data_IF_517131311896
#
_entry.id   IF_517131311896
#
_cell.length_a   1.000
_cell.length_b   1.000
_cell.length_c   1.000
_cell.angle_alpha   90.00
_cell.angle_beta   90.00
_cell.angle_gamma   90.00
#
_symmetry.space_group_name_H-M   'P 1'
#
loop_
_entity.id
_entity.type
_entity.pdbx_description
1 polymer ?
#
# COMPACT_ATOMS: atom_id res chain seq x y z
N UNK A 1 14.90 -15.10 4.33
CA UNK A 1 14.16 -15.97 5.64
C UNK A 1 14.01 -17.27 4.64
N UNK A 2 14.29 -18.15 5.70
CA UNK A 2 14.04 -19.82 5.23
C UNK A 2 12.24 -20.21 5.50
N UNK A 3 12.02 -21.34 4.31
CA UNK A 3 10.69 -21.58 4.23
C UNK A 3 10.00 -22.00 5.91
N UNK A 4 10.79 -22.32 6.38
CA UNK A 4 10.76 -23.14 7.84
C UNK A 4 10.35 -22.27 8.91
N UNK A 5 10.73 -21.05 8.63
CA UNK A 5 10.33 -19.88 9.40
C UNK A 5 8.74 -19.39 9.83
N UNK A 6 7.99 -19.26 8.15
CA UNK A 6 6.62 -19.23 8.29
C UNK A 6 5.74 -20.40 8.56
N UNK A 7 6.17 -21.48 8.94
CA UNK A 7 5.15 -23.12 9.54
C UNK A 7 4.79 -22.32 10.48
N UNK A 8 5.68 -22.12 11.79
CA UNK A 8 4.92 -21.89 13.12
C UNK A 8 3.92 -21.26 13.62
N UNK A 9 3.96 -19.98 12.22
CA UNK A 9 2.85 -18.87 12.40
C UNK A 9 1.63 -19.79 12.22
N UNK A 10 1.16 -20.36 10.78
CA UNK A 10 0.35 -20.73 10.18
C UNK A 10 -1.34 -21.38 10.86
N UNK A 11 -1.90 -20.90 10.94
CA UNK A 11 -3.00 -21.18 11.39
C UNK A 11 -4.13 -22.25 10.83
N UNK A 12 -4.88 -23.42 11.49
CA UNK A 12 -5.41 -24.28 10.44
C UNK A 12 -7.21 -23.36 10.40
N UNK A 13 -7.11 -24.29 9.08
CA UNK A 13 -9.00 -22.80 8.67
C UNK A 13 -9.50 -22.99 9.34
N UNK A 14 -9.42 -24.25 10.34
CA UNK A 14 -10.67 -23.53 10.84
C UNK A 14 -10.71 -23.45 12.10
N UNK A 15 -10.08 -23.26 12.50
CA UNK A 15 -9.51 -21.83 13.52
C UNK A 15 -9.50 -20.78 13.00
N UNK A 16 -9.32 -20.53 11.79
CA UNK A 16 -9.61 -18.72 11.21
C UNK A 16 -11.19 -18.11 11.80
N UNK A 17 -11.13 -16.66 12.42
CA UNK A 17 -12.11 -16.39 12.71
C UNK A 17 -11.97 -15.21 11.71
N UNK A 18 -12.54 -14.94 10.35
CA UNK A 18 -12.49 -13.93 9.83
C UNK A 18 -13.26 -12.58 10.03
N UNK A 19 -14.38 -12.38 10.65
CA UNK A 19 -14.81 -11.08 11.37
C UNK A 19 -14.07 -10.74 12.49
N UNK A 20 -13.33 -11.23 13.54
CA UNK A 20 -12.61 -11.16 14.38
C UNK A 20 -11.46 -10.45 13.93
N UNK A 21 -11.03 -11.39 13.02
CA UNK A 21 -9.54 -10.57 12.54
C UNK A 21 -9.77 -9.33 11.44
N UNK A 22 -11.05 -9.05 10.75
CA UNK A 22 -11.12 -7.42 10.24
C UNK A 22 -11.93 -6.67 11.46
N UNK A 23 -12.78 -7.06 12.01
CA UNK A 23 -12.66 -6.12 13.40
C UNK A 23 -11.33 -5.33 14.30
N UNK A 24 -10.60 -6.36 14.05
CA UNK A 24 -9.03 -6.02 14.68
C UNK A 24 -8.45 -5.09 13.71
N UNK A 25 -8.15 -5.06 12.86
CA UNK A 25 -8.02 -4.34 11.80
C UNK A 25 -8.62 -3.37 11.67
N UNK A 26 -9.52 -3.14 11.83
CA UNK A 26 -10.52 -2.18 11.60
C UNK A 26 -10.16 -1.00 12.53
N UNK A 27 -10.50 -1.68 13.81
CA UNK A 27 -10.16 -1.10 15.15
C UNK A 27 -8.54 -0.67 15.05
N UNK A 28 -7.49 -0.56 14.35
CA UNK A 28 -6.25 -0.36 14.38
C UNK A 28 -6.14 0.71 13.40
N UNK A 29 -6.56 0.91 12.22
CA UNK A 29 -6.73 1.84 11.34
C UNK A 29 -7.52 2.99 11.40
N UNK A 30 -8.94 2.43 12.37
CA UNK A 30 -9.57 3.80 12.38
C UNK A 30 -8.82 4.29 13.70
N UNK A 31 -8.06 4.13 14.57
CA UNK A 31 -7.66 4.88 15.88
C UNK A 31 -6.50 5.62 15.10
N UNK A 32 -5.37 4.88 14.19
CA UNK A 32 -4.59 5.62 13.82
C UNK A 32 -5.41 7.09 12.60
N UNK A 33 -6.08 6.56 11.41
CA UNK A 33 -6.94 8.10 10.89
C UNK A 33 -7.18 8.92 11.86
N UNK A 34 -8.07 8.74 13.02
CA UNK A 34 -8.61 9.59 14.25
C UNK A 34 -7.61 10.34 14.27
N UNK A 35 -6.69 9.96 15.06
CA UNK A 35 -4.88 10.68 15.47
C UNK A 35 -4.55 11.15 14.62
N UNK A 36 -4.27 10.68 13.24
CA UNK A 36 -3.39 11.55 12.02
C UNK A 36 -4.20 12.69 11.97
N UNK A 37 -5.79 12.67 11.67
CA UNK A 37 -6.40 13.69 11.21
C UNK A 37 -7.06 14.81 12.32
N UNK A 38 -6.23 14.91 14.01
CA UNK A 38 -6.42 15.34 14.43
C UNK A 38 -4.76 16.06 14.51
N UNK A 39 -3.29 15.03 14.82
CA UNK A 39 -2.62 15.75 14.74
C UNK A 39 -1.82 16.14 13.97
N UNK A 40 -2.38 16.20 12.45
CA UNK A 40 -2.49 17.05 11.07
C UNK A 40 -2.41 18.55 11.44
N UNK A 41 -3.51 18.88 12.60
CA UNK A 41 -3.93 20.53 12.90
C UNK A 41 -3.08 21.19 13.22
N UNK A 42 -2.50 20.76 13.75
CA UNK A 42 -0.77 21.13 14.52
C UNK A 42 0.34 20.36 14.74
N UNK A 43 0.89 20.62 12.92
CA UNK A 43 1.69 19.87 12.67
C UNK A 43 3.12 20.36 13.62
N UNK A 44 3.49 21.26 13.82
CA UNK A 44 4.91 21.41 14.44
C UNK A 44 4.75 21.31 15.79
N UNK A 45 3.53 21.19 16.93
CA UNK A 45 2.96 20.67 18.07
C UNK A 45 3.14 19.10 18.10
N UNK A 46 2.35 18.53 17.16
CA UNK A 46 3.10 17.05 16.66
C UNK A 46 4.57 16.67 16.68
N UNK A 47 5.46 17.19 15.85
CA UNK A 47 6.85 17.08 15.29
C UNK A 47 7.51 17.34 16.78
N UNK A 48 6.84 18.00 17.59
CA UNK A 48 7.95 18.70 19.03
C UNK A 48 7.57 17.36 19.87
N UNK A 49 6.42 16.80 19.87
CA UNK A 49 5.69 15.76 21.09
C UNK A 49 6.38 14.28 20.64
N UNK A 50 6.52 13.88 18.86
CA UNK A 50 7.18 13.02 18.59
C UNK A 50 8.78 13.04 18.84
N UNK A 51 9.12 14.50 18.85
CA UNK A 51 10.96 14.22 18.55
C UNK A 51 11.30 14.31 20.15
N UNK A 52 10.36 14.48 21.54
CA UNK A 52 10.38 14.63 22.67
C UNK A 52 10.20 13.02 23.23
N UNK A 53 9.25 12.36 22.39
CA UNK A 53 9.47 10.89 22.60
C UNK A 53 10.15 9.93 21.89
N UNK A 54 11.16 10.29 20.92
CA UNK A 54 11.88 9.87 20.24
C UNK A 54 13.47 10.01 21.34
N UNK A 55 13.54 11.13 21.86
CA UNK A 55 14.34 11.64 23.14
C UNK A 55 14.76 10.48 23.75
N UNK A 56 13.71 9.62 24.54
CA UNK A 56 13.88 8.32 25.35
C UNK A 56 14.56 7.47 24.64
N UNK A 57 15.65 7.33 24.78
CA UNK A 57 16.44 5.58 24.26
C UNK A 57 15.77 4.14 24.03
N UNK A 58 14.60 4.50 25.29
CA UNK A 58 13.95 3.10 24.97
C UNK A 58 13.06 2.82 24.13
N UNK A 59 12.77 4.28 23.46
CA UNK A 59 11.61 4.08 22.53
C UNK A 59 12.25 4.28 20.78
N UNK A 60 12.09 3.56 19.79
CA UNK A 60 12.40 2.98 18.66
C UNK A 60 12.01 3.94 17.61
N UNK A 61 12.55 5.19 16.79
CA UNK A 61 11.42 5.54 15.62
C UNK A 61 11.21 4.33 14.80
N UNK A 62 10.84 3.58 14.79
CA UNK A 62 10.43 2.44 13.80
C UNK A 62 9.42 1.32 14.44
N UNK A 63 8.27 1.38 13.40
CA UNK A 63 6.88 0.08 13.75
C UNK A 63 7.44 -1.13 12.92
N UNK A 64 8.47 -1.53 12.83
CA UNK A 64 9.15 -2.80 12.07
C UNK A 64 8.42 -4.11 13.20
N UNK A 65 7.86 -4.88 13.31
CA UNK A 65 7.66 -5.90 14.01
C UNK A 65 9.19 -6.81 14.69
N UNK A 66 10.31 -6.76 13.66
CA UNK A 66 11.62 -7.00 14.23
C UNK A 66 12.10 -6.22 15.36
N UNK A 67 11.96 -4.35 15.11
CA UNK A 67 12.75 -4.23 16.14
C UNK A 67 11.58 -3.83 17.47
N UNK A 68 10.22 -4.05 17.12
CA UNK A 68 9.06 -3.88 18.19
C UNK A 68 9.29 -4.59 18.94
N UNK A 69 9.17 -6.20 18.88
CA UNK A 69 8.79 -7.81 19.55
C UNK A 69 10.23 -8.13 19.51
N UNK A 70 10.57 -8.11 17.94
CA UNK A 70 11.85 -9.35 17.71
C UNK A 70 11.03 -10.05 16.44
N UNK A 71 12.26 -11.10 15.75
CA UNK A 71 11.80 -12.13 14.99
C UNK A 71 11.92 -13.48 15.50
N UNK A 72 11.57 -14.16 14.63
CA UNK A 72 11.52 -15.29 14.96
C UNK A 72 10.81 -16.04 16.47
N UNK A 73 9.99 -14.94 17.14
CA UNK A 73 10.02 -15.87 18.06
C UNK A 73 8.30 -17.32 18.15
N UNK A 74 8.09 -17.66 19.01
CA UNK A 74 6.85 -18.30 18.94
C UNK A 74 5.69 -17.38 18.55
N UNK A 75 4.41 -17.89 18.02
CA UNK A 75 3.00 -17.06 18.09
C UNK A 75 2.42 -15.83 19.03
N UNK A 76 2.59 -17.12 20.34
CA UNK A 76 2.46 -16.59 21.77
C UNK A 76 2.88 -15.41 22.27
N UNK A 77 4.52 -15.02 21.69
CA UNK A 77 4.98 -13.84 22.13
C UNK A 77 4.46 -12.57 21.43
N UNK A 78 4.20 -12.84 20.09
CA UNK A 78 3.25 -11.99 19.46
C UNK A 78 2.05 -11.60 20.09
N UNK A 79 1.57 -12.71 20.19
CA UNK A 79 0.01 -12.24 21.50
C UNK A 79 -0.32 -11.65 22.39
N UNK A 80 0.94 -12.19 23.71
CA UNK A 80 1.61 -11.17 24.69
C UNK A 80 1.68 -9.78 24.46
N UNK A 81 2.55 -9.58 23.41
CA UNK A 81 2.61 -7.88 22.87
C UNK A 81 1.16 -7.54 22.75
N UNK A 82 0.65 -7.92 21.61
CA UNK A 82 0.26 -7.18 21.44
C UNK A 82 -1.82 -7.18 22.40
N UNK A 83 -2.02 -8.10 23.29
CA UNK A 83 -2.53 -7.99 24.56
C UNK A 83 -2.00 -6.89 25.44
N UNK A 84 -1.08 -6.81 25.71
CA UNK A 84 0.02 -5.53 26.41
C UNK A 84 -0.18 -3.97 25.55
N UNK A 85 -0.38 -4.17 24.38
CA UNK A 85 -0.50 -2.85 23.64
C UNK A 85 -1.61 -2.41 23.40
N UNK A 86 -2.74 -3.18 23.49
CA UNK A 86 -3.98 -2.93 23.46
C UNK A 86 -4.40 -2.52 24.47
N UNK A 87 -4.71 -3.37 25.79
CA UNK A 87 -4.51 -2.65 26.98
C UNK A 87 -3.97 -1.13 27.46
N UNK A 88 -2.65 -0.77 27.02
CA UNK A 88 -2.59 0.57 26.90
C UNK A 88 -3.19 1.01 25.69
N UNK A 89 -3.17 0.96 24.78
CA UNK A 89 -3.99 1.87 23.74
C UNK A 89 -5.47 2.45 24.61
N UNK A 90 -6.15 1.41 25.19
CA UNK A 90 -7.57 1.96 26.04
C UNK A 90 -7.27 2.95 26.92
N UNK A 91 -5.97 2.90 27.79
CA UNK A 91 -5.88 4.07 28.68
C UNK A 91 -5.64 5.34 28.38
N UNK A 92 -5.26 5.33 26.77
CA UNK A 92 -5.58 6.94 25.79
C UNK A 92 -6.51 6.83 25.38
N UNK A 93 -7.71 6.07 25.06
CA UNK A 93 -9.10 5.91 24.45
C UNK A 93 -10.05 6.43 25.50
N UNK A 94 -10.93 7.70 25.25
CA UNK A 94 -10.36 8.56 24.49
C UNK A 94 -9.21 9.26 24.63
N UNK A 95 -8.21 9.73 23.85
CA UNK A 95 -7.21 10.88 24.46
C UNK A 95 -7.74 12.22 25.12
N UNK A 96 -7.19 12.64 25.86
CA UNK A 96 -7.29 13.75 27.17
C UNK A 96 -6.34 14.83 26.22
N UNK A 97 -5.58 14.80 25.52
CA UNK A 97 -4.57 15.90 25.12
C UNK A 97 -3.74 15.32 23.87
N UNK A 98 -3.28 16.25 23.22
CA UNK A 98 -2.20 16.19 21.84
C UNK A 98 -1.15 14.87 22.40
N UNK A 99 -0.76 15.15 23.51
CA UNK A 99 0.44 14.46 23.95
C UNK A 99 -0.09 12.76 23.83
N UNK A 100 -1.71 12.69 24.27
CA UNK A 100 -1.85 11.31 24.47
C UNK A 100 -2.10 10.89 22.62
N UNK A 101 -2.75 11.75 22.11
CA UNK A 101 -2.76 11.48 20.75
C UNK A 101 -1.80 10.11 19.93
N UNK A 102 -0.28 11.37 20.41
CA UNK A 102 0.90 10.58 19.55
C UNK A 102 1.35 9.60 20.51
N UNK A 103 0.86 9.62 21.74
CA UNK A 103 1.63 8.38 22.23
C UNK A 103 0.16 7.16 21.62
N UNK A 104 -1.04 7.37 21.54
CA UNK A 104 -2.20 6.28 21.44
C UNK A 104 -1.97 5.90 19.26
N UNK A 105 -1.07 6.94 18.70
CA UNK A 105 -0.95 6.65 17.29
C UNK A 105 0.40 5.57 17.22
N UNK A 106 1.26 6.11 17.80
CA UNK A 106 2.63 5.24 18.18
C UNK A 106 2.27 3.79 18.33
N UNK A 107 1.57 3.23 19.75
CA UNK A 107 0.90 2.23 20.11
C UNK A 107 0.32 1.44 18.99
N UNK A 108 -0.77 2.02 18.37
CA UNK A 108 -1.70 1.69 17.41
C UNK A 108 -0.75 1.30 15.92
N UNK A 109 0.22 2.42 15.38
CA UNK A 109 0.73 2.04 14.73
C UNK A 109 2.12 0.81 14.81
N UNK A 110 2.45 0.81 16.16
CA UNK A 110 3.28 -0.76 16.12
C UNK A 110 2.38 -2.32 16.17
N UNK A 111 1.39 -2.01 17.09
CA UNK A 111 0.31 -3.30 16.90
C UNK A 111 -0.11 -3.75 15.81
N UNK A 112 -0.46 -2.24 15.05
CA UNK A 112 -0.87 -2.88 13.29
C UNK A 112 -0.01 -3.31 12.66
N UNK A 113 0.92 -2.86 12.71
CA UNK A 113 2.05 -3.96 11.92
C UNK A 113 2.15 -5.58 12.20
N UNK A 114 2.59 -5.31 13.38
CA UNK A 114 2.75 -6.54 14.64
C UNK A 114 1.52 -7.76 13.99
N UNK A 115 0.78 -7.21 14.31
CA UNK A 115 -1.18 -7.78 13.75
C UNK A 115 -0.86 -8.70 12.36
N UNK A 116 -0.66 -7.58 11.00
CA UNK A 116 -0.71 -7.63 10.10
C UNK A 116 0.45 -8.82 9.51
N UNK A 117 1.84 -8.53 9.96
CA UNK A 117 2.75 -9.50 9.82
C UNK A 117 2.40 -11.19 10.35
N UNK A 118 1.85 -11.04 11.58
CA UNK A 118 1.90 -12.45 12.11
C UNK A 118 0.76 -12.48 12.19
N UNK A 119 -0.26 -12.21 12.11
CA UNK A 119 -1.79 -12.84 12.29
C UNK A 119 -2.69 -12.55 11.14
N UNK A 120 -2.05 -11.71 10.29
CA UNK A 120 -2.79 -12.13 8.81
C UNK A 120 -1.57 -12.13 7.85
N UNK A 121 -0.68 -12.14 7.58
CA UNK A 121 0.20 -11.92 6.49
C UNK A 121 0.81 -13.86 6.39
N UNK A 122 1.47 -14.15 7.51
CA UNK A 122 1.88 -15.19 7.66
C UNK A 122 0.48 -16.43 8.48
N UNK A 123 -0.35 -16.16 8.89
CA UNK A 123 -1.37 -16.85 9.47
C UNK A 123 -2.06 -17.33 8.39
N UNK A 124 -2.66 -16.27 7.78
CA UNK A 124 -3.48 -16.88 6.69
C UNK A 124 -2.79 -16.86 4.60
N UNK A 125 -1.22 -17.39 4.75
CA UNK A 125 -0.34 -16.91 3.58
C UNK A 125 -0.93 -18.68 2.99
N UNK A 126 -1.43 -19.54 3.72
CA UNK A 126 -1.96 -20.79 3.09
C UNK A 126 -3.36 -21.08 2.47
N UNK A 127 -4.25 -19.81 3.11
CA UNK A 127 -5.27 -19.53 2.87
C UNK A 127 -5.74 -17.86 2.51
N UNK A 128 -5.25 -17.84 0.98
CA UNK A 128 -5.92 -16.60 0.66
C UNK A 128 -7.16 -16.46 0.66
N UNK A 129 -8.05 -16.87 -0.03
CA UNK A 129 -9.44 -17.24 0.03
C UNK A 129 -10.21 -16.44 0.91
N UNK A 130 -9.48 -16.83 2.71
CA UNK A 130 -9.85 -16.31 4.21
C UNK A 130 -9.20 -15.03 4.28
N UNK A 131 -7.93 -14.91 3.73
CA UNK A 131 -7.48 -13.38 3.55
C UNK A 131 -8.26 -12.24 2.91
N UNK A 132 -8.43 -12.83 2.00
CA UNK A 132 -9.35 -11.79 0.59
C UNK A 132 -10.56 -11.46 1.57
N UNK A 133 -11.17 -12.23 2.49
CA UNK A 133 -12.54 -12.17 3.33
C UNK A 133 -12.49 -11.13 3.90
N UNK A 134 -11.10 -11.37 5.03
CA UNK A 134 -10.85 -10.47 6.01
C UNK A 134 -10.77 -9.12 5.50
N UNK A 135 -10.18 -9.01 4.31
CA UNK A 135 -9.72 -7.67 3.81
C UNK A 135 -10.81 -6.80 3.13
N UNK A 136 -12.03 -7.86 2.23
CA UNK A 136 -13.44 -6.77 1.81
C UNK A 136 -14.15 -6.56 3.28
N UNK A 137 -14.14 -7.43 4.15
CA UNK A 137 -14.92 -7.08 5.17
C UNK A 137 -14.22 -6.07 6.24
N UNK A 138 -12.60 -5.82 6.67
CA UNK A 138 -12.78 -4.49 7.30
C UNK A 138 -12.29 -3.74 6.28
N UNK A 139 -11.94 -3.66 4.98
CA UNK A 139 -12.75 -2.41 4.04
C UNK A 139 -14.04 -1.66 3.92
N UNK A 140 -14.92 -2.39 4.36
CA UNK A 140 -16.17 -2.46 4.16
C UNK A 140 -16.31 -1.50 5.37
N UNK A 141 -16.08 -1.92 6.48
CA UNK A 141 -16.17 -1.69 7.93
C UNK A 141 -15.77 0.25 7.78
N UNK A 142 -14.49 0.05 7.20
CA UNK A 142 -13.66 1.37 7.29
C UNK A 142 -14.25 2.13 6.43
N UNK A 143 -14.73 1.67 5.37
CA UNK A 143 -15.52 2.76 4.23
C UNK A 143 -16.90 3.21 4.98
N UNK A 144 -17.66 2.57 5.85
CA UNK A 144 -18.84 2.55 6.42
C UNK A 144 -18.63 3.83 7.27
N UNK A 145 -17.83 3.81 7.93
CA UNK A 145 -17.07 4.54 9.10
C UNK A 145 -16.72 5.92 8.69
N UNK A 146 -16.11 6.09 7.27
CA UNK A 146 -15.16 6.87 6.94
C UNK A 146 -16.57 7.72 6.35
N UNK A 147 -17.75 7.09 5.96
CA UNK A 147 -18.85 8.01 5.76
C UNK A 147 -19.63 8.60 6.28
N UNK A 148 -19.56 8.07 7.93
CA UNK A 148 -20.75 8.17 8.81
C UNK A 148 -19.58 9.15 10.02
N UNK A 149 -19.17 8.33 10.36
CA UNK A 149 -18.52 9.00 11.57
C UNK A 149 -17.31 9.80 11.75
N UNK A 150 -16.16 9.54 10.72
CA UNK A 150 -15.21 10.35 10.19
C UNK A 150 -15.45 11.81 10.49
N UNK A 151 -16.50 11.87 9.28
CA UNK A 151 -17.27 13.64 8.64
C UNK A 151 -16.82 14.47 10.08
N UNK A 152 -17.88 13.92 11.57
CA UNK A 152 -18.00 14.55 12.38
C UNK A 152 -16.07 14.58 13.59
N UNK A 153 -15.73 13.64 13.49
CA UNK A 153 -14.48 14.06 13.68
C UNK A 153 -13.01 15.17 12.94
N UNK A 154 -13.20 14.60 11.92
CA UNK A 154 -12.29 15.71 10.31
C UNK A 154 -13.08 17.26 10.33
N UNK A 155 -14.57 17.52 10.66
CA UNK A 155 -15.03 18.50 10.41
C UNK A 155 -15.22 18.94 8.84
N UNK A 156 -14.83 17.75 8.02
CA UNK A 156 -14.75 18.15 6.51
C UNK A 156 -15.91 17.16 6.12
N UNK A 157 -16.89 17.62 5.16
CA UNK A 157 -18.32 16.78 4.64
C UNK A 157 -17.67 15.40 4.70
N UNK A 158 -18.51 14.61 4.52
CA UNK A 158 -18.19 12.69 3.53
C UNK A 158 -17.73 13.41 2.42
N UNK A 159 -16.87 12.00 2.32
CA UNK A 159 -16.27 11.97 0.76
C UNK A 159 -17.77 11.51 0.49
N UNK A 160 -17.82 12.18 -1.34
CA UNK A 160 -18.89 12.02 -1.69
C UNK A 160 -18.38 10.97 -2.34
N UNK A 161 -19.70 9.80 -2.05
CA UNK A 161 -19.44 8.23 -3.31
C UNK A 161 -19.46 9.19 -4.56
N UNK A 162 -18.18 8.69 -5.29
CA UNK A 162 -18.18 9.48 -6.77
C UNK A 162 -19.47 9.10 -7.36
N UNK A 163 -20.11 10.11 -8.41
CA UNK A 163 -21.06 9.99 -8.76
C UNK A 163 -21.10 8.72 -9.43
N UNK A 164 -21.63 7.49 -9.17
CA UNK A 164 -21.82 6.19 -9.83
C UNK A 164 -22.24 6.88 -11.20
N UNK A 165 -21.66 6.77 -12.30
CA UNK A 165 -21.38 6.63 -13.63
C UNK A 165 -22.77 7.35 -14.46
N UNK A 166 -22.93 8.05 -14.62
CA UNK A 166 -24.43 9.02 -15.04
C UNK A 166 -23.83 8.57 -16.59
N UNK A 167 -24.43 7.58 -17.17
CA UNK A 167 -25.36 6.51 -18.43
C UNK A 167 -24.53 7.64 -19.20
N UNK A 168 -23.57 7.47 -20.04
CA UNK A 168 -22.83 8.15 -21.28
C UNK A 168 -24.14 8.45 -22.36
N UNK A 169 -24.41 9.32 -22.69
CA UNK A 169 -25.88 9.37 -23.67
C UNK A 169 -24.65 9.09 -24.82
N UNK A 170 -25.12 7.58 -25.80
CA UNK A 170 -24.80 6.96 -27.06
C UNK A 170 -23.96 8.45 -27.75
N UNK A 171 -23.01 7.60 -28.07
CA UNK A 171 -22.15 8.84 -28.84
C UNK A 171 -22.83 8.86 -30.16
N UNK A 172 -23.06 10.12 -30.74
CA UNK A 172 -23.18 9.96 -31.90
C UNK A 172 -21.86 9.83 -33.01
N UNK A 173 -22.34 8.54 -34.03
CA UNK A 173 -21.64 7.92 -35.05
C UNK A 173 -21.48 9.57 -35.78
N UNK A 174 -19.64 9.48 -35.31
CA UNK A 174 -19.22 10.24 -36.62
C UNK A 174 -18.44 9.81 -37.94
N UNK A 175 -18.82 10.59 -39.13
CA UNK A 175 -18.29 9.63 -40.07
C UNK A 175 -17.08 9.54 -40.46
N UNK A 176 -16.88 8.32 -40.91
CA UNK A 176 -15.30 8.23 -41.37
C UNK A 176 -14.85 8.91 -42.26
N UNK A 177 -13.65 9.07 -42.56
CA UNK A 177 -12.79 9.97 -43.36
C UNK A 177 -12.01 9.24 -43.96
N UNK A 178 -11.55 8.86 -44.94
CA UNK A 178 -10.63 8.15 -45.19
C UNK A 178 -8.80 8.18 -45.05
N UNK A 179 -7.98 7.24 -44.78
CA UNK A 179 -6.90 7.48 -44.84
C UNK A 179 -6.55 8.21 -46.07
N UNK A 180 -5.59 8.92 -45.99
CA UNK A 180 -4.45 9.47 -47.18
C UNK A 180 -3.26 8.25 -46.94
N UNK A 181 -2.23 7.82 -47.70
CA UNK A 181 -0.82 6.95 -47.30
C UNK A 181 0.11 8.28 -47.47
N UNK A 182 0.73 7.90 -46.34
CA UNK A 182 2.31 8.59 -46.51
C UNK A 182 3.24 7.17 -45.69
N UNK A 183 3.97 6.24 -47.04
CA UNK A 183 5.53 6.32 -46.65
C UNK A 183 5.89 5.13 -45.58
N UNK A 184 6.24 3.92 -45.70
CA UNK A 184 7.09 3.35 -45.32
C UNK A 184 8.37 3.75 -45.10
N UNK A 185 8.75 4.47 -43.68
CA UNK A 185 10.16 4.45 -44.03
C UNK A 185 10.30 3.73 -42.25
N UNK A 186 11.23 2.82 -42.64
CA UNK A 186 11.75 1.90 -41.71
C UNK A 186 12.80 2.73 -41.11
N UNK A 187 12.43 3.33 -39.78
CA UNK A 187 13.48 3.58 -39.23
C UNK A 187 13.48 3.10 -38.14
N UNK A 188 14.32 1.71 -37.46
CA UNK A 188 15.19 1.25 -36.72
C UNK A 188 15.56 2.85 -35.52
N UNK A 189 14.82 3.18 -34.77
CA UNK A 189 15.20 4.18 -34.32
C UNK A 189 15.64 4.04 -32.31
N UNK A 190 16.87 3.24 -32.56
CA UNK A 190 17.62 3.16 -30.86
C UNK A 190 17.41 5.01 -30.33
N UNK A 191 16.21 4.77 -29.83
CA UNK A 191 16.10 6.01 -29.24
C UNK A 191 15.57 6.01 -27.70
N UNK A 192 15.37 4.59 -26.90
CA UNK A 192 14.67 3.83 -25.82
C UNK A 192 15.56 4.70 -24.83
N UNK A 193 16.88 4.82 -25.19
CA UNK A 193 17.66 5.33 -23.30
C UNK A 193 17.27 6.78 -22.83
N UNK A 194 16.89 7.27 -23.78
CA UNK A 194 16.82 8.47 -23.33
C UNK A 194 15.65 8.72 -22.81
N UNK A 195 14.51 8.55 -23.22
CA UNK A 195 13.43 8.51 -22.58
C UNK A 195 13.05 7.95 -21.43
N UNK A 196 13.47 6.55 -20.97
CA UNK A 196 13.58 5.78 -20.10
C UNK A 196 14.36 6.70 -18.84
N UNK A 197 15.41 6.77 -18.87
CA UNK A 197 15.88 7.83 -17.68
C UNK A 197 15.03 8.97 -17.30
N UNK A 198 13.93 9.64 -18.37
CA UNK A 198 13.14 10.56 -18.10
C UNK A 198 11.76 9.82 -17.23
N UNK A 199 11.72 9.26 -17.65
CA UNK A 199 10.47 8.51 -17.20
C UNK A 199 11.09 7.82 -15.09
N UNK A 200 12.18 7.20 -15.20
CA UNK A 200 12.79 6.95 -14.06
C UNK A 200 13.24 8.61 -12.83
N UNK A 201 13.56 9.10 -13.54
CA UNK A 201 13.83 10.50 -12.80
C UNK A 201 12.45 11.35 -12.34
N UNK A 202 11.31 11.06 -13.30
CA UNK A 202 10.37 11.86 -13.06
C UNK A 202 9.17 10.73 -13.09
N UNK A 203 9.02 10.06 -12.01
CA UNK A 203 8.13 8.67 -12.33
C UNK A 203 6.59 9.08 -12.04
N UNK A 204 6.18 10.16 -11.97
CA UNK A 204 4.93 10.59 -12.14
C UNK A 204 4.59 10.95 -13.94
N UNK A 205 5.43 11.40 -14.50
CA UNK A 205 5.14 11.14 -16.05
C UNK A 205 4.63 9.40 -16.47
N UNK A 206 5.23 8.75 -15.90
CA UNK A 206 4.28 7.11 -15.85
C UNK A 206 2.79 6.87 -15.39
N UNK A 207 2.14 7.53 -14.38
CA UNK A 207 1.26 7.27 -14.10
C UNK A 207 0.07 7.46 -15.73
N UNK A 208 -1.08 6.75 -15.77
CA UNK A 208 -1.86 6.73 -16.51
C UNK A 208 -1.15 6.32 -18.15
N UNK A 209 -0.01 5.74 -17.96
CA UNK A 209 0.19 5.32 -19.59
C UNK A 209 0.30 3.99 -19.26
N UNK A 210 0.35 3.16 -20.55
CA UNK A 210 0.05 1.59 -20.46
C UNK A 210 0.95 1.08 -21.25
N UNK A 211 1.69 0.63 -21.05
CA UNK A 211 3.27 -0.34 -21.94
C UNK A 211 2.69 -1.77 -22.76
N UNK A 212 3.77 -2.35 -23.59
CA UNK A 212 3.56 -3.23 -23.91
C UNK A 212 4.94 -4.32 -23.82
N UNK A 213 5.32 -4.78 -23.12
CA UNK A 213 6.57 -5.50 -23.09
C UNK A 213 6.50 -6.56 -23.74
N UNK A 214 7.59 -6.13 -24.54
CA UNK A 214 7.70 -7.05 -26.01
C UNK A 214 9.65 -7.95 -25.81
N UNK A 215 10.16 -8.54 -24.59
CA UNK A 215 11.41 -9.21 -24.39
C UNK A 215 12.07 -9.97 -25.81
N UNK A 216 12.99 -9.93 -26.41
CA UNK A 216 13.99 -10.81 -27.49
C UNK A 216 13.29 -12.03 -27.13
N UNK A 217 13.36 -12.87 -28.39
CA UNK A 217 12.90 -14.07 -28.80
C UNK A 217 14.15 -14.51 -28.09
N UNK A 218 13.59 -15.64 -27.10
CA UNK A 218 14.90 -16.32 -26.74
C UNK A 218 15.49 -16.17 -25.26
N UNK A 219 14.68 -15.42 -24.37
CA UNK A 219 14.56 -15.62 -22.84
C UNK A 219 12.95 -15.43 -22.55
N UNK A 220 12.81 -16.73 -21.95
CA UNK A 220 11.35 -17.13 -21.58
C UNK A 220 11.63 -16.57 -19.97
N UNK A 221 10.55 -15.27 -20.04
CA UNK A 221 10.41 -14.21 -18.68
C UNK A 221 9.02 -14.46 -18.29
N UNK A 222 8.90 -14.20 -17.54
CA UNK A 222 7.69 -14.11 -16.45
C UNK A 222 6.64 -12.81 -16.69
N UNK A 223 6.98 -11.63 -17.49
CA UNK A 223 6.40 -10.30 -17.67
C UNK A 223 5.88 -10.61 -19.13
N UNK A 224 5.78 -11.46 -19.96
CA UNK A 224 5.32 -10.80 -21.06
C UNK A 224 3.81 -10.31 -20.95
N UNK A 225 3.41 -8.89 -21.55
CA UNK A 225 2.36 -8.75 -21.82
C UNK A 225 2.11 -7.02 -21.17
N UNK A 226 1.23 -6.44 -21.65
CA UNK A 226 0.58 -5.19 -20.92
C UNK A 226 0.84 -4.76 -19.38
N UNK A 227 1.60 -3.82 -19.11
CA UNK A 227 1.88 -3.23 -18.01
C UNK A 227 1.77 -1.69 -17.72
N UNK A 228 1.07 -1.27 -16.31
CA UNK A 228 0.81 -0.01 -16.31
C UNK A 228 1.44 0.63 -14.77
N UNK A 229 1.91 1.81 -14.56
CA UNK A 229 2.28 1.97 -13.23
C UNK A 229 1.06 2.41 -12.20
N UNK A 230 0.99 1.51 -11.14
CA UNK A 230 -0.50 1.92 -10.44
C UNK A 230 -0.26 3.00 -9.37
N UNK A 231 0.90 2.80 -8.65
CA UNK A 231 1.34 4.18 -7.88
C UNK A 231 3.35 4.01 -7.81
N UNK A 232 3.67 5.21 -7.31
CA UNK A 232 4.91 5.06 -6.72
C UNK A 232 5.12 6.03 -5.66
N UNK A 233 6.27 5.51 -4.67
CA UNK A 233 6.56 5.91 -3.46
C UNK A 233 7.70 7.06 -3.24
N UNK A 234 8.33 7.99 -2.80
CA UNK A 234 9.47 8.52 -2.74
C UNK A 234 9.89 8.40 -1.56
N UNK A 235 10.73 8.24 -1.09
CA UNK A 235 11.89 8.32 0.22
C UNK A 235 12.63 8.70 -0.03
N UNK A 236 13.34 9.51 1.36
CA UNK A 236 14.62 10.04 1.56
C UNK A 236 15.30 8.66 2.64
N UNK A 237 16.53 8.03 1.96
CA UNK A 237 17.24 6.88 2.52
C UNK A 237 18.71 7.68 2.22
N UNK A 238 19.49 7.57 3.24
CA UNK A 238 20.43 7.95 3.16
C UNK A 238 21.04 9.65 2.37
N UNK A 239 20.25 10.47 2.72
CA UNK A 239 20.09 11.50 1.75
C UNK A 239 19.84 11.57 0.19
N UNK A 240 19.46 10.36 0.36
CA UNK A 240 19.37 10.28 -1.44
C UNK A 240 17.78 9.88 -1.76
N UNK A 241 17.44 10.17 -2.62
CA UNK A 241 15.93 9.86 -3.22
C UNK A 241 16.12 8.75 -3.68
N UNK A 242 14.84 7.32 -3.12
CA UNK A 242 14.68 6.10 -3.42
C UNK A 242 13.35 6.18 -3.86
N UNK A 243 12.76 6.02 -4.79
CA UNK A 243 11.43 5.29 -5.04
C UNK A 243 11.35 4.15 -5.82
N UNK A 244 9.95 3.81 -4.97
CA UNK A 244 9.95 2.47 -4.92
C UNK A 244 8.37 2.54 -5.61
N UNK A 245 8.46 1.35 -6.74
CA UNK A 245 7.26 1.55 -7.71
C UNK A 245 6.15 0.54 -7.61
N UNK A 246 4.76 0.58 -8.12
CA UNK A 246 3.94 -0.49 -8.09
C UNK A 246 3.60 -0.59 -9.09
N UNK A 247 3.99 -2.00 -10.15
CA UNK A 247 3.51 -2.03 -11.30
C UNK A 247 2.76 -3.13 -11.76
N UNK A 248 1.33 -3.24 -12.52
CA UNK A 248 0.48 -4.16 -12.71
C UNK A 248 1.05 -4.46 -13.99
N UNK A 249 0.90 -6.24 -13.80
CA UNK A 249 1.19 -6.77 -15.02
C UNK A 249 0.02 -7.73 -15.11
N UNK A 250 -0.11 -7.24 -16.78
CA UNK A 250 -0.88 -8.41 -17.60
C UNK A 250 -0.86 -9.87 -17.06
N UNK A 251 0.62 -10.30 -17.24
CA UNK A 251 1.16 -11.46 -17.44
C UNK A 251 0.78 -11.93 -15.67
N UNK A 252 0.28 -11.51 -14.78
CA UNK A 252 -0.30 -11.94 -13.68
C UNK A 252 -1.39 -11.50 -12.83
N UNK A 253 -2.85 -11.87 -14.10
CA UNK A 253 -4.06 -10.83 -14.38
C UNK A 253 -4.13 -9.72 -14.11
N UNK A 254 -2.95 -8.87 -14.11
CA UNK A 254 -3.26 -7.24 -13.11
C UNK A 254 -2.82 -7.25 -11.97
N UNK A 255 -2.27 -8.28 -11.39
CA UNK A 255 -1.64 -8.02 -9.96
C UNK A 255 -0.42 -6.98 -9.81
N UNK A 256 -0.61 -6.08 -8.89
CA UNK A 256 0.76 -5.08 -8.72
C UNK A 256 1.68 -5.78 -8.08
N UNK A 257 2.67 -5.58 -8.22
CA UNK A 257 4.04 -5.77 -7.51
C UNK A 257 4.50 -4.27 -7.13
N UNK A 258 5.29 -4.76 -6.20
CA UNK A 258 6.49 -3.50 -5.60
C UNK A 258 7.87 -3.71 -6.40
N UNK A 259 8.89 -2.86 -7.20
CA UNK A 259 8.99 -3.29 -8.09
C UNK A 259 10.67 -1.62 -8.02
N UNK A 260 11.52 -2.26 -8.15
CA UNK A 260 12.75 -0.96 -7.68
C UNK A 260 13.17 -0.38 -8.82
N UNK A 261 13.73 0.42 -8.94
CA UNK A 261 14.15 1.44 -10.26
C UNK A 261 14.80 0.33 -11.93
N UNK A 262 15.63 -0.73 -11.39
CA UNK A 262 16.29 -1.17 -11.92
C UNK A 262 15.31 -1.89 -12.98
N UNK A 263 14.77 -2.79 -12.26
CA UNK A 263 13.20 -3.76 -12.33
C UNK A 263 12.31 -2.81 -13.48
N UNK A 264 11.88 -1.75 -13.01
CA UNK A 264 11.54 -0.86 -13.75
C UNK A 264 11.86 -0.44 -15.31
N UNK A 265 13.21 0.01 -15.03
CA UNK A 265 14.46 0.25 -15.90
C UNK A 265 14.32 -0.79 -17.31
N UNK A 266 14.56 -2.19 -16.56
CA UNK A 266 14.69 -3.21 -17.47
C UNK A 266 13.17 -3.11 -18.12
N UNK A 267 12.35 -3.01 -17.73
CA UNK A 267 10.55 -3.09 -18.60
C UNK A 267 10.61 -1.86 -19.24
N UNK A 268 11.04 -0.56 -19.35
CA UNK A 268 10.68 0.13 -20.00
C UNK A 268 11.79 -0.11 -20.94
N UNK A 269 12.92 -0.34 -21.19
CA UNK A 269 14.07 -0.62 -22.05
C UNK A 269 13.85 -1.52 -23.27
N UNK A 270 12.05 -2.37 -22.89
CA UNK A 270 11.62 -3.76 -23.90
C UNK A 270 10.31 -3.33 -24.11
N UNK A 271 9.65 -2.51 -23.69
CA UNK A 271 8.72 -1.64 -23.85
C UNK A 271 8.32 -0.55 -25.05
N UNK A 272 7.22 -0.72 -25.20
CA UNK A 272 6.28 0.37 -25.91
C UNK A 272 4.98 0.92 -25.51
N UNK A 273 4.95 2.40 -25.67
CA UNK A 273 3.55 2.70 -25.00
C UNK A 273 2.34 2.80 -25.95
N UNK A 274 1.71 2.45 -25.23
CA UNK A 274 0.32 1.79 -25.58
C UNK A 274 -0.89 2.60 -25.56
N UNK A 275 -1.86 3.10 -26.28
CA UNK A 275 -3.39 3.95 -26.35
C UNK A 275 -4.22 2.77 -25.34
#
# INVERSE_FOLDING_TARGET
MSYAIFEQYKIPRSQVDVEALAQVMFRYLRLTAEDSEILSRDPTARDALIAELYANPEVKPTFMPSDVVGDNLPLAKYDEYLEQVDAAIERYTPPRSLRDRVLRYHLVAAALNVFRQYKFFYALNDHRDLGDQVFKRYRKLFKDWMHTEFPLISGRPAPQAAPTQAKRPPRAQQTSTPPTPISAYGMTKDTSTLEDSEYLDSPHKLLLKKFQHSPPPGQEQEYKGRWEMESYSTRVQNGHIVHEYVIALEALNGAALPMSRDEVAFLLSHSTVVA
#
